data_IF_212864095793
#
_entry.id   IF_212864095793
#
_cell.length_a   1.000
_cell.length_b   1.000
_cell.length_c   1.000
_cell.angle_alpha   90.00
_cell.angle_beta   90.00
_cell.angle_gamma   90.00
#
_symmetry.space_group_name_H-M   'P 1'
#
loop_
_entity.id
_entity.type
_entity.pdbx_description
1 polymer ?
#
# COMPACT_ATOMS: atom_id res chain seq x y z
N UNK A 1 -2.47 19.08 -7.18
CA UNK A 1 -2.92 17.85 -6.08
C UNK A 1 -1.80 16.77 -6.40
N UNK A 2 -0.51 17.21 -5.19
CA UNK A 2 0.33 16.26 -5.23
C UNK A 2 -0.05 15.08 -4.50
N UNK A 3 -0.89 13.86 -6.24
CA UNK A 3 -0.93 12.65 -5.00
C UNK A 3 0.42 11.58 -4.23
N UNK A 4 1.37 12.30 -3.66
CA UNK A 4 2.52 10.94 -3.52
C UNK A 4 2.54 11.51 -1.90
N UNK A 5 3.46 10.14 -1.41
CA UNK A 5 3.56 10.59 -0.10
C UNK A 5 4.08 12.14 0.81
N UNK A 6 3.18 12.36 1.63
CA UNK A 6 4.40 13.59 2.05
C UNK A 6 5.64 13.13 2.70
N UNK A 7 6.81 14.27 1.70
CA UNK A 7 7.97 14.00 2.51
C UNK A 7 8.22 14.10 3.76
N UNK A 8 8.15 15.47 4.71
CA UNK A 8 8.01 15.71 5.89
C UNK A 8 6.37 15.25 6.85
N UNK A 9 6.68 14.00 7.71
CA UNK A 9 5.32 14.17 8.61
C UNK A 9 5.25 14.95 9.77
N UNK A 10 3.92 15.51 9.93
CA UNK A 10 3.65 16.60 11.05
C UNK A 10 3.45 15.98 12.25
N UNK A 11 4.51 16.61 13.34
CA UNK A 11 4.62 16.32 14.37
C UNK A 11 3.00 16.54 15.13
N UNK A 12 1.63 15.52 14.93
CA UNK A 12 0.30 15.40 15.34
C UNK A 12 0.17 14.18 15.86
N UNK A 13 -0.12 14.10 17.23
CA UNK A 13 -0.11 12.57 17.94
C UNK A 13 -1.24 12.35 17.18
N UNK A 14 -0.61 10.83 16.57
CA UNK A 14 -1.22 9.60 16.25
C UNK A 14 -1.97 10.07 14.80
N UNK A 15 -1.55 11.16 14.09
CA UNK A 15 -1.35 11.63 12.66
C UNK A 15 -0.80 9.87 12.20
N UNK A 16 -1.60 9.80 10.68
CA UNK A 16 -1.10 8.98 9.93
C UNK A 16 -1.77 9.44 8.54
N UNK A 17 -0.63 8.77 7.58
CA UNK A 17 -0.67 9.14 6.27
C UNK A 17 -1.57 8.00 5.65
N UNK A 18 -2.56 7.93 4.55
CA UNK A 18 -3.51 7.41 4.29
C UNK A 18 -4.08 7.38 2.90
N UNK A 19 -4.09 6.47 1.92
CA UNK A 19 -4.07 6.49 0.57
C UNK A 19 -5.19 5.08 0.47
N UNK A 20 -6.36 5.45 -0.30
CA UNK A 20 -7.74 4.41 -0.24
C UNK A 20 -8.12 4.31 -2.24
N UNK A 21 -7.53 3.48 -2.63
CA UNK A 21 -8.16 2.87 -3.93
C UNK A 21 -9.18 2.31 -3.64
N UNK A 22 -10.90 2.11 -4.10
CA UNK A 22 -12.03 1.83 -3.95
C UNK A 22 -12.67 1.61 -5.18
N UNK A 23 -12.99 0.68 -5.83
CA UNK A 23 -13.31 0.56 -7.34
C UNK A 23 -13.74 -0.92 -7.34
N UNK A 24 -14.98 -0.35 -8.70
CA UNK A 24 -15.75 -1.36 -8.77
C UNK A 24 -15.89 -1.85 -10.85
N UNK A 25 -15.45 -2.92 -11.26
CA UNK A 25 -15.46 -3.01 -12.68
C UNK A 25 -16.93 -3.60 -12.65
N UNK A 26 -18.03 -2.89 -13.30
CA UNK A 26 -18.96 -3.28 -13.70
C UNK A 26 -19.05 -4.16 -14.90
N UNK A 27 -18.02 -4.25 -15.69
CA UNK A 27 -18.26 -5.12 -16.73
C UNK A 27 -17.88 -6.38 -16.78
N UNK A 28 -16.48 -6.37 -15.90
CA UNK A 28 -15.73 -8.00 -15.73
C UNK A 28 -16.78 -7.93 -14.02
N UNK A 29 -17.67 -7.43 -13.22
CA UNK A 29 -18.25 -7.70 -12.25
C UNK A 29 -16.98 -7.94 -11.35
N UNK A 30 -15.58 -7.27 -11.07
CA UNK A 30 -15.10 -7.17 -10.11
C UNK A 30 -14.96 -6.26 -9.14
N UNK A 31 -14.59 -6.33 -7.09
CA UNK A 31 -14.26 -4.66 -6.33
C UNK A 31 -13.06 -4.99 -5.83
N UNK A 32 -12.50 -3.95 -6.13
CA UNK A 32 -11.29 -3.76 -5.37
C UNK A 32 -11.47 -2.84 -4.36
N UNK A 33 -10.14 -3.02 -3.16
CA UNK A 33 -10.34 -2.18 -2.17
C UNK A 33 -8.69 -2.21 -2.06
N UNK A 34 -7.74 -0.98 -2.08
CA UNK A 34 -6.57 -0.88 -1.64
C UNK A 34 -6.30 0.19 -0.78
N UNK A 35 -6.03 -0.08 0.70
CA UNK A 35 -5.73 0.69 1.76
C UNK A 35 -4.22 0.71 1.92
N UNK A 36 -3.63 2.21 1.79
CA UNK A 36 -2.37 2.27 2.13
C UNK A 36 -2.07 3.05 3.33
N UNK A 37 -1.27 2.41 4.35
CA UNK A 37 -1.38 3.74 5.76
C UNK A 37 -0.26 3.87 6.21
N UNK A 38 0.63 4.92 7.21
CA UNK A 38 1.58 4.82 7.65
C UNK A 38 1.32 4.46 9.11
N UNK A 39 1.78 3.90 10.45
CA UNK A 39 1.57 2.92 10.60
C UNK A 39 2.09 4.16 12.50
N UNK A 40 0.62 4.45 12.64
CA UNK A 40 0.65 5.82 13.46
C UNK A 40 1.80 5.43 14.82
N UNK A 41 2.26 4.62 14.85
CA UNK A 41 3.52 4.26 16.02
C UNK A 41 4.58 4.84 15.57
N UNK A 42 4.72 4.12 14.35
CA UNK A 42 6.72 4.67 13.88
C UNK A 42 6.00 4.83 12.09
N UNK A 43 5.96 5.96 11.78
CA UNK A 43 5.41 6.65 10.28
C UNK A 43 6.25 6.36 9.33
N UNK A 44 7.49 5.39 9.88
CA UNK A 44 8.38 4.97 8.90
C UNK A 44 7.96 3.72 7.97
N UNK A 45 7.22 3.35 8.88
CA UNK A 45 6.34 2.00 8.51
C UNK A 45 5.16 1.92 7.69
N UNK A 46 4.72 1.27 6.55
CA UNK A 46 3.51 1.03 6.06
C UNK A 46 3.11 -0.39 6.55
N UNK A 47 1.74 -0.07 6.10
CA UNK A 47 0.52 -0.92 6.35
C UNK A 47 0.07 -0.96 4.85
N UNK A 48 -0.37 -1.89 4.29
CA UNK A 48 -1.19 -2.62 3.07
C UNK A 48 -2.36 -3.56 2.97
N UNK A 49 -3.05 -2.94 2.62
CA UNK A 49 -4.65 -4.45 2.38
C UNK A 49 -5.24 -3.99 0.80
N UNK A 50 -4.72 -4.69 0.19
CA UNK A 50 -5.61 -5.71 -0.82
C UNK A 50 -6.69 -6.38 -0.73
N UNK A 51 -8.07 -6.11 -1.53
CA UNK A 51 -9.24 -7.34 -1.35
C UNK A 51 -9.76 -7.15 -2.69
N UNK A 52 -9.75 -8.00 -3.16
CA UNK A 52 -10.44 -8.42 -4.42
C UNK A 52 -11.77 -9.36 -4.30
N UNK A 53 -12.92 -8.81 -4.65
CA UNK A 53 -13.93 -9.75 -4.80
C UNK A 53 -14.21 -10.11 -6.19
N UNK A 54 -14.78 -11.53 -6.73
CA UNK A 54 -14.49 -12.13 -7.86
C UNK A 54 -16.00 -11.84 -7.81
N UNK A 55 -16.53 -12.42 -9.57
CA UNK A 55 -17.92 -12.75 -10.27
C UNK A 55 -18.49 -14.01 -9.00
N UNK A 56 -17.45 -14.84 -8.88
CA UNK A 56 -18.48 -15.81 -8.05
C UNK A 56 -18.75 -15.82 -6.79
N UNK A 57 -18.21 -14.86 -6.04
CA UNK A 57 -18.31 -14.22 -4.84
C UNK A 57 -16.92 -14.71 -3.75
N UNK A 58 -15.85 -15.06 -4.48
CA UNK A 58 -14.81 -15.40 -4.22
C UNK A 58 -13.92 -14.16 -3.83
N UNK A 59 -13.44 -14.54 -2.82
CA UNK A 59 -12.81 -12.97 -2.09
C UNK A 59 -11.03 -12.90 -1.80
N UNK A 60 -10.13 -12.63 -2.84
CA UNK A 60 -9.02 -12.72 -2.41
C UNK A 60 -8.30 -11.28 -1.54
N UNK A 61 -7.83 -11.93 -0.58
CA UNK A 61 -7.37 -10.84 0.69
C UNK A 61 -5.97 -10.98 0.38
N UNK A 62 -5.08 -9.64 0.50
CA UNK A 62 -3.46 -9.36 1.21
C UNK A 62 -3.35 -8.77 1.91
N UNK A 63 -2.73 -8.98 3.15
CA UNK A 63 -1.86 -7.62 3.88
C UNK A 63 -0.13 -7.88 3.76
N UNK A 64 0.37 -6.48 3.66
CA UNK A 64 1.80 -6.63 3.64
C UNK A 64 1.75 -5.34 4.80
N UNK A 65 2.83 -5.36 5.50
CA UNK A 65 3.74 -4.23 5.91
C UNK A 65 5.30 -4.46 5.97
N UNK A 66 5.55 -2.85 6.29
CA UNK A 66 6.93 -2.75 6.12
C UNK A 66 7.38 -1.23 6.13
N UNK A 67 8.72 -1.11 6.04
CA UNK A 67 9.86 -0.10 5.66
C UNK A 67 10.31 -0.22 4.23
N UNK A 68 9.89 0.17 2.87
CA UNK A 68 10.19 -0.04 2.08
C UNK A 68 11.66 0.43 1.32
N UNK A 69 12.02 2.11 1.97
CA UNK A 69 13.19 2.38 1.99
C UNK A 69 14.17 2.22 3.05
N UNK A 70 13.88 1.35 3.94
CA UNK A 70 15.18 0.79 4.84
C UNK A 70 16.10 -0.67 4.21
N UNK A 71 15.58 -1.40 3.20
CA UNK A 71 16.06 -2.46 2.45
C UNK A 71 16.80 -1.83 1.53
N UNK A 72 18.10 -2.59 1.40
CA UNK A 72 18.89 -2.12 -0.29
C UNK A 72 19.35 -3.21 -1.18
N UNK A 73 18.04 -4.44 -0.59
CA UNK A 73 18.26 -5.70 -1.23
C UNK A 73 16.80 -6.11 -1.78
N UNK A 74 16.16 -5.51 -2.73
CA UNK A 74 14.83 -6.10 -2.87
C UNK A 74 13.62 -5.94 -2.44
N UNK A 75 11.98 -6.23 -2.89
CA UNK A 75 11.01 -5.41 -2.62
C UNK A 75 10.63 -5.15 -1.20
N UNK A 76 10.53 -3.73 -1.54
CA UNK A 76 9.70 -2.98 -0.36
C UNK A 76 7.93 -3.49 -0.23
N UNK A 77 7.35 -2.72 1.03
CA UNK A 77 5.92 -2.34 0.89
C UNK A 77 5.35 -1.31 0.89
N UNK A 78 4.19 -0.86 1.08
CA UNK A 78 3.53 0.39 0.49
C UNK A 78 4.21 1.71 0.99
N UNK A 79 5.13 2.22 -0.33
CA UNK A 79 6.56 2.51 -0.02
C UNK A 79 7.71 2.19 -0.60
N UNK A 80 6.88 1.23 -1.35
CA UNK A 80 8.12 -0.27 -1.98
C UNK A 80 8.93 0.06 -2.80
N UNK A 81 10.45 -0.25 -3.20
CA UNK A 81 11.32 -0.35 -3.91
C UNK A 81 11.64 -1.52 -4.22
N UNK A 82 11.68 -1.51 -5.43
CA UNK A 82 12.33 -3.07 -6.38
C UNK A 82 13.91 -2.48 -7.10
N UNK A 83 14.92 -3.26 -6.77
CA UNK A 83 15.66 -3.59 -7.27
C UNK A 83 16.40 -4.44 -7.91
N UNK A 84 16.92 -4.17 -8.78
CA UNK A 84 16.96 -5.45 -9.96
C UNK A 84 19.05 -4.86 -10.01
N UNK A 85 19.43 -6.23 -10.00
CA UNK A 85 20.81 -6.49 -9.69
C UNK A 85 21.50 -6.73 -10.71
N UNK A 86 21.46 -7.70 -12.14
CA UNK A 86 21.73 -8.07 -12.75
C UNK A 86 20.68 -8.35 -13.48
N UNK A 87 21.16 -8.86 -15.54
CA UNK A 87 19.86 -9.17 -16.59
C UNK A 87 19.40 -10.70 -16.08
N UNK A 88 18.28 -10.48 -16.73
CA UNK A 88 17.31 -11.39 -17.02
C UNK A 88 17.27 -11.47 -18.81
#
# INVERSE_FOLDING_TARGET
MEDYPIETCPDIPAWSENYCLAGYDAKANINLYLHMARWRKDLSIWREIIVIALPDGTVVGRRAFGNALASSKSPGAAGMKLDIIEPG
#
